data_IF_744866458082
#
_entry.id   IF_744866458082
#
_cell.length_a   1.000
_cell.length_b   1.000
_cell.length_c   1.000
_cell.angle_alpha   90.00
_cell.angle_beta   90.00
_cell.angle_gamma   90.00
#
_symmetry.space_group_name_H-M   'P 1'
#
loop_
_entity.id
_entity.type
_entity.pdbx_description
1 polymer ?
#
# COMPACT_ATOMS: atom_id res chain seq x y z
N UNK A 1 12.27 40.81 -12.90
CA UNK A 1 11.68 40.93 -11.57
C UNK A 1 11.61 41.75 -10.97
N UNK A 2 10.08 42.19 -10.31
CA UNK A 2 9.69 43.14 -9.51
C UNK A 2 10.52 43.04 -8.41
N UNK A 3 11.41 44.30 -8.18
CA UNK A 3 12.29 44.49 -7.52
C UNK A 3 11.08 45.48 -6.30
N UNK A 4 10.07 44.95 -5.22
CA UNK A 4 9.83 45.53 -3.87
C UNK A 4 10.42 46.07 -3.23
N UNK A 5 10.26 47.11 -2.48
CA UNK A 5 10.72 47.72 -1.13
C UNK A 5 9.78 47.36 -0.22
N UNK A 6 10.53 46.91 1.11
CA UNK A 6 9.66 46.61 2.29
C UNK A 6 10.17 47.41 3.41
N UNK A 7 9.41 47.85 4.09
CA UNK A 7 9.97 48.71 5.39
C UNK A 7 10.75 47.95 6.27
N UNK A 8 11.65 48.41 7.06
CA UNK A 8 12.85 47.48 8.27
C UNK A 8 11.83 47.27 9.37
N UNK A 9 10.92 48.13 9.70
CA UNK A 9 9.70 47.88 10.24
C UNK A 9 8.88 46.51 10.47
N UNK A 10 9.24 46.12 9.27
CA UNK A 10 8.02 44.46 8.96
C UNK A 10 8.92 43.48 9.65
N UNK A 11 10.18 43.99 9.23
CA UNK A 11 10.85 42.84 9.49
C UNK A 11 11.34 42.55 10.70
N UNK A 12 11.60 44.13 11.73
CA UNK A 12 11.45 43.89 12.99
C UNK A 12 10.33 43.22 13.95
N UNK A 13 8.88 43.60 13.26
CA UNK A 13 8.09 43.02 14.06
C UNK A 13 7.66 41.72 14.09
N UNK A 14 8.13 40.92 12.76
CA UNK A 14 8.38 39.60 12.19
C UNK A 14 9.02 38.99 13.25
N UNK A 15 10.32 39.52 13.91
CA UNK A 15 11.44 38.91 14.56
C UNK A 15 10.90 38.75 15.90
N UNK A 16 9.95 40.62 16.46
CA UNK A 16 10.15 40.81 17.97
C UNK A 16 8.65 39.50 18.19
N UNK A 17 7.97 39.27 17.17
CA UNK A 17 6.60 38.11 17.27
C UNK A 17 7.46 36.81 17.40
N UNK A 18 8.13 36.57 16.87
CA UNK A 18 8.98 35.43 17.16
C UNK A 18 9.65 35.02 18.33
N UNK A 19 10.51 36.15 19.14
CA UNK A 19 11.12 36.62 19.84
C UNK A 19 10.16 36.38 21.23
N UNK A 20 8.85 36.96 21.04
CA UNK A 20 7.73 37.10 21.59
C UNK A 20 7.13 35.80 22.41
N UNK A 21 6.73 35.19 21.01
CA UNK A 21 6.67 33.67 21.40
C UNK A 21 7.15 32.66 22.11
N UNK A 22 8.79 33.09 21.40
CA UNK A 22 9.86 32.00 21.77
C UNK A 22 10.02 32.23 23.38
N UNK A 23 9.93 33.52 24.04
CA UNK A 23 10.40 33.93 24.84
C UNK A 23 11.92 34.15 25.06
N UNK A 24 12.34 34.69 24.22
CA UNK A 24 14.10 35.01 23.53
C UNK A 24 14.76 35.51 24.05
N UNK A 25 15.97 36.35 23.63
CA UNK A 25 16.48 37.52 23.48
C UNK A 25 17.50 37.51 22.12
N UNK A 26 17.55 35.88 21.10
CA UNK A 26 18.55 35.78 20.02
C UNK A 26 17.91 36.34 18.75
N UNK A 27 18.65 37.24 18.21
CA UNK A 27 18.72 37.82 17.06
C UNK A 27 18.48 37.13 15.48
N UNK A 28 17.56 37.20 15.22
CA UNK A 28 16.90 36.34 13.79
C UNK A 28 17.14 37.56 12.47
N UNK A 29 18.31 36.62 11.76
CA UNK A 29 18.24 37.74 10.65
C UNK A 29 16.96 36.77 9.43
N UNK A 30 17.19 37.75 8.43
CA UNK A 30 15.03 37.26 7.80
C UNK A 30 15.70 35.91 7.48
N UNK A 31 16.62 35.50 7.24
CA UNK A 31 16.36 33.71 6.31
C UNK A 31 16.60 32.94 7.50
N UNK A 32 16.89 33.11 8.70
CA UNK A 32 16.44 32.67 9.89
C UNK A 32 15.18 32.44 10.49
N UNK A 33 14.71 33.52 9.84
CA UNK A 33 12.97 33.53 11.03
C UNK A 33 12.48 32.71 10.49
N UNK A 34 12.38 32.02 9.20
CA UNK A 34 11.51 31.08 8.71
C UNK A 34 11.33 29.34 10.08
N UNK A 35 12.54 29.04 10.68
CA UNK A 35 13.06 27.98 10.74
C UNK A 35 12.54 28.18 12.23
N UNK A 36 12.70 29.86 12.75
CA UNK A 36 12.71 29.91 14.38
C UNK A 36 10.99 29.95 14.34
N UNK A 37 10.15 30.56 13.25
CA UNK A 37 8.68 30.28 13.71
C UNK A 37 8.07 28.97 13.55
N UNK A 38 8.77 27.81 12.91
CA UNK A 38 9.06 26.71 12.21
C UNK A 38 9.21 25.93 13.86
N UNK A 39 9.91 26.30 14.45
CA UNK A 39 10.55 25.64 16.01
C UNK A 39 9.15 26.57 17.17
N UNK A 40 8.42 27.22 16.95
CA UNK A 40 7.49 27.50 17.95
C UNK A 40 6.80 26.36 18.63
N UNK A 41 6.57 26.07 19.97
CA UNK A 41 6.07 25.58 20.39
C UNK A 41 4.89 25.98 21.60
N UNK A 42 4.98 27.36 21.77
CA UNK A 42 4.20 28.20 22.61
C UNK A 42 5.08 27.86 24.47
N UNK A 43 5.82 27.57 24.29
CA UNK A 43 6.42 27.37 25.76
C UNK A 43 6.91 28.61 26.68
N UNK A 44 7.33 29.53 25.47
CA UNK A 44 8.16 31.22 25.82
C UNK A 44 8.65 31.10 27.05
N UNK A 45 10.06 31.22 27.05
CA UNK A 45 11.38 31.22 27.77
C UNK A 45 11.51 32.30 29.15
N UNK A 46 10.13 33.33 28.46
CA UNK A 46 10.50 34.69 29.62
C UNK A 46 11.50 35.74 29.81
N UNK A 47 12.53 35.22 28.80
CA UNK A 47 13.41 36.42 28.40
C UNK A 47 13.24 37.09 27.06
N UNK A 48 12.06 37.60 26.57
CA UNK A 48 11.73 38.17 25.72
C UNK A 48 12.18 39.70 25.69
N UNK A 49 13.42 40.13 25.07
CA UNK A 49 13.51 41.64 24.61
C UNK A 49 13.12 42.13 23.35
N UNK A 50 12.00 43.11 23.19
CA UNK A 50 11.84 44.44 22.39
C UNK A 50 12.79 44.96 21.92
N UNK A 51 13.58 44.75 20.45
CA UNK A 51 13.96 45.36 19.69
C UNK A 51 13.20 46.81 19.11
N UNK A 52 13.91 47.68 19.17
CA UNK A 52 13.49 48.90 18.43
C UNK A 52 14.01 48.68 17.16
N UNK A 53 13.07 49.64 16.18
CA UNK A 53 12.84 50.09 14.70
C UNK A 53 14.87 50.34 14.52
N UNK A 54 14.78 49.69 13.40
CA UNK A 54 16.61 50.12 13.15
C UNK A 54 16.34 50.96 12.38
N UNK A 55 17.48 51.85 12.08
CA UNK A 55 17.78 52.76 11.36
C UNK A 55 17.55 51.89 9.89
N UNK A 56 17.07 52.42 8.82
CA UNK A 56 17.11 52.15 7.30
C UNK A 56 18.17 52.23 6.62
N UNK A 57 18.55 50.49 6.59
CA UNK A 57 20.07 50.22 5.70
C UNK A 57 19.30 49.41 4.61
N UNK A 58 19.97 49.87 3.54
CA UNK A 58 19.22 49.52 2.07
C UNK A 58 20.04 48.33 1.81
N UNK A 59 19.78 47.03 1.43
CA UNK A 59 19.75 45.39 1.27
C UNK A 59 19.00 45.25 0.28
N UNK A 60 19.20 43.61 -0.18
CA UNK A 60 18.26 43.27 -1.19
C UNK A 60 18.25 41.56 -0.68
N UNK A 61 17.04 41.64 -0.36
CA UNK A 61 16.29 40.33 0.13
C UNK A 61 16.17 39.15 -0.99
N UNK A 62 15.90 38.00 -0.93
CA UNK A 62 15.40 37.21 -1.77
C UNK A 62 13.97 37.19 -1.79
N UNK A 63 13.39 37.05 -2.42
CA UNK A 63 11.59 37.12 -2.81
C UNK A 63 11.12 35.58 -1.66
N UNK A 64 12.23 34.38 -1.66
CA UNK A 64 11.75 33.18 -0.77
C UNK A 64 11.60 33.48 0.53
N UNK A 65 11.99 34.50 0.89
CA UNK A 65 12.15 34.57 2.35
C UNK A 65 10.66 35.01 3.37
N UNK A 66 9.79 35.71 2.37
CA UNK A 66 8.33 35.89 3.05
C UNK A 66 7.52 34.68 2.99
N UNK A 67 8.27 33.91 1.61
CA UNK A 67 7.56 32.87 1.12
C UNK A 67 7.69 31.69 2.39
N UNK A 68 8.83 31.24 2.59
CA UNK A 68 9.44 30.23 3.30
C UNK A 68 8.81 31.18 5.30
N UNK A 69 8.96 32.22 5.60
CA UNK A 69 7.78 32.14 6.80
C UNK A 69 6.20 32.23 6.99
N UNK A 70 5.81 32.65 5.25
CA UNK A 70 4.72 31.97 5.43
C UNK A 70 4.16 30.57 5.35
N UNK A 71 4.68 29.98 4.84
CA UNK A 71 4.56 28.38 5.08
C UNK A 71 4.90 28.24 6.29
N UNK A 72 6.40 28.56 7.12
CA UNK A 72 6.37 28.31 8.66
C UNK A 72 5.32 28.28 9.49
N UNK A 73 4.25 29.74 9.49
CA UNK A 73 3.07 29.97 10.12
C UNK A 73 2.06 29.55 9.24
N UNK A 74 1.72 28.77 8.68
CA UNK A 74 0.60 27.75 7.38
C UNK A 74 1.05 26.14 8.25
N UNK A 75 2.62 25.86 8.83
CA UNK A 75 2.82 24.84 9.24
C UNK A 75 2.13 24.56 10.58
N UNK A 76 2.27 26.10 11.17
CA UNK A 76 1.91 26.03 12.59
C UNK A 76 0.15 25.94 12.67
N UNK A 77 -0.53 26.48 12.02
CA UNK A 77 -1.61 27.17 12.37
C UNK A 77 -2.56 25.96 11.23
N UNK A 78 -2.19 25.62 10.40
CA UNK A 78 -3.14 24.30 9.30
C UNK A 78 -3.53 25.55 8.09
N UNK A 79 -3.83 26.77 8.22
CA UNK A 79 -4.19 27.82 7.70
C UNK A 79 -3.54 27.34 6.05
N UNK A 80 -4.50 27.99 4.99
CA UNK A 80 -4.18 28.13 3.28
C UNK A 80 -4.19 29.02 2.99
N UNK A 81 -4.57 30.69 3.79
CA UNK A 81 -4.49 31.89 3.58
C UNK A 81 -2.34 32.23 2.53
N UNK A 82 -2.92 33.11 2.48
CA UNK A 82 -1.76 34.01 1.55
C UNK A 82 -1.15 35.10 2.74
N UNK A 83 -0.15 35.53 3.75
CA UNK A 83 0.40 35.97 4.33
C UNK A 83 1.07 37.40 3.91
N UNK A 84 0.66 38.55 3.59
CA UNK A 84 1.57 39.40 3.11
C UNK A 84 2.34 39.67 3.97
N UNK A 85 3.48 40.25 4.07
CA UNK A 85 4.83 40.50 5.16
C UNK A 85 4.16 41.16 6.63
N UNK A 86 3.52 42.72 6.02
CA UNK A 86 2.85 43.07 7.13
C UNK A 86 1.53 42.51 7.97
N UNK A 87 1.25 41.35 7.60
CA UNK A 87 0.46 40.60 8.38
C UNK A 87 1.30 39.22 8.96
N UNK A 88 2.12 38.68 8.51
CA UNK A 88 2.90 37.61 9.50
C UNK A 88 3.47 37.98 10.91
N UNK A 89 3.33 39.17 11.48
CA UNK A 89 3.92 39.22 12.69
C UNK A 89 2.36 38.90 13.47
N UNK A 90 1.16 39.72 13.49
CA UNK A 90 0.07 39.44 13.97
C UNK A 90 -0.17 38.03 13.54
N UNK A 91 0.25 37.39 12.32
CA UNK A 91 -0.40 35.97 11.71
C UNK A 91 0.27 35.19 13.46
N UNK A 92 1.65 35.24 13.84
CA UNK A 92 2.66 34.33 14.54
C UNK A 92 2.23 34.63 15.74
N UNK A 93 1.76 36.18 16.25
CA UNK A 93 1.50 36.16 18.08
C UNK A 93 -0.04 35.51 17.47
N UNK A 94 -0.97 35.23 16.57
CA UNK A 94 -2.24 34.75 16.57
C UNK A 94 -1.98 33.30 16.78
N UNK A 95 -0.88 32.85 16.66
CA UNK A 95 -0.56 31.22 16.93
C UNK A 95 -1.35 30.56 18.09
N UNK A 96 -2.15 29.87 18.18
CA UNK A 96 -2.65 29.15 19.27
C UNK A 96 -1.73 27.84 19.59
N UNK A 97 -1.79 27.82 20.93
CA UNK A 97 -0.52 26.42 21.03
C UNK A 97 -1.45 25.22 21.44
N UNK A 98 -0.83 23.90 20.79
CA UNK A 98 -1.86 22.80 21.00
C UNK A 98 -0.66 22.19 22.43
N UNK A 99 -0.45 22.63 23.53
CA UNK A 99 -0.08 22.43 24.48
C UNK A 99 -0.79 21.30 25.88
N UNK A 100 -0.18 20.29 26.25
CA UNK A 100 -0.66 19.02 26.71
C UNK A 100 -0.77 18.27 26.59
N UNK A 101 -0.86 17.28 27.12
CA UNK A 101 -0.93 15.81 26.90
C UNK A 101 -2.00 15.11 25.71
N UNK A 102 -1.94 14.81 24.94
CA UNK A 102 -3.35 14.26 24.19
C UNK A 102 -3.29 13.25 23.06
N UNK A 103 -3.90 12.69 22.89
CA UNK A 103 -4.17 11.63 21.77
C UNK A 103 -3.93 12.42 20.69
N UNK A 104 -3.07 12.54 19.74
CA UNK A 104 -2.55 13.00 18.72
C UNK A 104 -2.51 11.94 17.34
N UNK A 105 -3.65 12.12 16.71
CA UNK A 105 -2.87 11.83 15.01
C UNK A 105 -2.41 13.14 14.22
N UNK A 106 -0.82 12.97 13.96
CA UNK A 106 0.02 13.77 13.06
C UNK A 106 0.42 13.44 11.90
N UNK A 107 -0.38 14.21 10.96
CA UNK A 107 0.26 14.11 9.19
C UNK A 107 1.62 14.77 9.26
N UNK A 108 2.66 13.56 8.75
CA UNK A 108 3.88 14.15 8.93
C UNK A 108 4.42 14.71 7.00
N UNK A 109 5.39 15.52 6.80
CA UNK A 109 5.80 15.87 5.67
C UNK A 109 6.17 14.81 4.18
N UNK A 110 5.78 13.68 5.31
CA UNK A 110 6.26 12.64 4.65
C UNK A 110 5.02 11.64 4.29
N UNK A 111 4.03 12.35 4.78
CA UNK A 111 2.84 11.11 3.74
C UNK A 111 2.26 10.61 5.34
N UNK A 112 2.86 10.16 6.47
CA UNK A 112 2.90 9.37 7.45
C UNK A 112 1.47 9.89 8.62
N UNK A 113 0.77 9.06 8.60
CA UNK A 113 -0.15 9.50 9.83
C UNK A 113 0.21 9.04 11.29
N UNK A 114 0.72 9.88 11.99
CA UNK A 114 1.34 9.18 13.21
C UNK A 114 0.19 9.08 14.64
N UNK A 115 0.09 8.03 15.09
CA UNK A 115 -0.48 8.46 16.54
C UNK A 115 0.06 8.28 17.86
N UNK A 116 0.58 9.52 18.77
CA UNK A 116 0.91 9.37 19.71
C UNK A 116 0.26 9.87 20.61
N UNK A 117 0.73 10.40 21.72
CA UNK A 117 0.20 10.74 23.34
C UNK A 117 1.44 11.51 24.10
N UNK A 118 1.75 13.01 23.66
CA UNK A 118 2.77 13.20 23.95
C UNK A 118 2.24 14.81 24.17
N UNK A 119 2.94 15.85 25.32
CA UNK A 119 2.99 17.13 24.66
C UNK A 119 3.33 18.00 23.14
N UNK A 120 2.72 18.64 22.85
CA UNK A 120 3.20 19.36 21.66
C UNK A 120 2.51 18.19 20.27
N UNK A 121 2.74 19.13 19.10
CA UNK A 121 3.11 18.25 17.65
C UNK A 121 3.99 17.48 17.73
N UNK A 122 4.26 16.19 17.61
CA UNK A 122 5.75 15.58 17.75
C UNK A 122 5.46 14.67 16.59
N UNK A 123 6.83 14.35 15.90
CA UNK A 123 6.94 13.38 14.59
C UNK A 123 8.08 12.13 15.04
N UNK A 124 7.95 10.90 15.64
CA UNK A 124 8.48 10.72 15.77
C UNK A 124 9.09 9.44 15.31
N UNK A 125 8.34 9.33 14.38
CA UNK A 125 8.61 8.42 12.71
C UNK A 125 8.97 9.12 11.59
N UNK A 126 9.48 10.64 11.49
CA UNK A 126 10.94 11.27 10.91
C UNK A 126 9.72 12.24 10.29
N UNK A 127 10.29 13.16 9.42
CA UNK A 127 9.43 14.24 8.61
C UNK A 127 9.37 15.53 9.79
N UNK A 128 8.43 16.62 9.43
CA UNK A 128 7.94 17.80 10.29
C UNK A 128 6.36 17.48 10.48
N UNK A 129 5.60 17.85 11.13
CA UNK A 129 4.42 18.06 11.64
C UNK A 129 3.71 18.85 10.11
N UNK A 130 2.71 18.21 9.62
CA UNK A 130 2.10 19.20 8.83
C UNK A 130 0.86 19.60 9.10
N UNK A 131 -0.05 19.11 10.25
CA UNK A 131 -1.30 18.93 10.26
C UNK A 131 -1.65 18.14 11.46
N UNK A 132 -2.23 18.16 12.60
CA UNK A 132 -2.39 17.71 13.96
C UNK A 132 -4.39 17.69 14.36
N UNK A 133 -4.91 16.45 14.73
CA UNK A 133 -6.40 16.30 15.58
C UNK A 133 -6.08 15.28 16.76
N UNK A 134 -6.62 16.44 17.77
CA UNK A 134 -7.35 15.20 18.76
C UNK A 134 -8.01 14.10 18.23
N UNK A 135 -7.74 13.43 18.83
CA UNK A 135 -8.16 11.43 18.79
C UNK A 135 -9.38 11.37 19.92
N UNK A 136 -10.52 10.53 19.53
CA UNK A 136 -11.35 10.58 20.40
C UNK A 136 -10.93 8.91 20.97
N UNK A 137 -10.54 8.40 21.97
CA UNK A 137 -10.26 7.11 22.67
C UNK A 137 -11.64 6.55 22.46
N UNK A 138 -12.94 7.43 22.21
CA UNK A 138 -14.29 6.41 22.69
C UNK A 138 -14.21 5.79 21.12
N UNK A 139 -13.61 6.42 20.26
CA UNK A 139 -14.12 5.66 18.60
C UNK A 139 -15.15 6.99 18.07
N UNK A 140 -14.70 6.90 16.88
CA UNK A 140 -16.20 7.54 16.04
C UNK A 140 -17.26 6.22 15.67
N UNK A 141 -18.52 6.94 14.99
CA UNK A 141 -19.74 6.69 14.58
C UNK A 141 -19.32 6.07 13.14
N UNK A 142 -18.51 6.85 12.32
CA UNK A 142 -18.35 6.73 11.16
C UNK A 142 -17.05 6.76 10.07
N UNK A 143 -16.95 6.89 9.36
CA UNK A 143 -15.18 7.43 8.19
C UNK A 143 -15.07 8.53 8.41
N UNK A 144 -16.09 9.32 7.91
CA UNK A 144 -16.08 10.61 7.76
C UNK A 144 -16.50 11.75 9.15
N UNK A 145 -16.87 11.01 10.70
CA UNK A 145 -16.56 11.72 11.64
C UNK A 145 -15.17 11.95 12.04
N UNK A 146 -14.50 10.67 11.67
CA UNK A 146 -13.08 11.69 12.39
C UNK A 146 -12.70 12.79 11.82
N UNK A 147 -11.80 13.50 12.71
CA UNK A 147 -11.66 14.94 12.48
C UNK A 147 -10.14 14.85 11.36
N UNK A 148 -9.40 13.53 10.77
CA UNK A 148 -8.64 13.75 10.04
C UNK A 148 -9.10 12.91 8.87
N UNK A 149 -10.43 12.69 8.27
CA UNK A 149 -10.97 12.74 7.19
C UNK A 149 -10.73 12.81 5.83
N UNK A 150 -10.51 14.29 5.98
CA UNK A 150 -9.77 15.38 4.62
C UNK A 150 -8.50 14.68 4.03
N UNK A 151 -7.45 14.41 4.42
CA UNK A 151 -6.32 13.70 4.54
C UNK A 151 -6.12 11.98 3.97
N UNK A 152 -7.24 11.83 4.27
CA UNK A 152 -7.00 10.09 4.14
C UNK A 152 -6.28 9.42 3.29
N UNK A 153 -6.80 10.12 1.85
CA UNK A 153 -6.26 9.77 0.39
C UNK A 153 -4.58 10.15 0.33
N UNK A 154 -4.14 11.10 0.80
CA UNK A 154 -2.65 11.36 0.74
C UNK A 154 -1.93 10.72 2.03
N UNK A 155 -2.55 9.50 3.14
CA UNK A 155 -1.71 9.14 3.60
C UNK A 155 -1.14 7.85 2.93
N UNK A 156 0.14 7.82 3.41
CA UNK A 156 0.93 6.62 2.35
C UNK A 156 1.10 5.32 3.25
N UNK A 157 1.70 6.22 5.00
CA UNK A 157 1.30 4.75 5.94
C UNK A 157 1.02 5.38 7.52
N UNK A 158 0.56 4.50 8.13
CA UNK A 158 -0.07 4.96 9.72
C UNK A 158 1.34 4.27 10.90
N UNK A 159 1.64 5.11 11.70
CA UNK A 159 2.28 4.62 12.90
C UNK A 159 1.54 5.09 14.06
N UNK A 160 1.51 3.83 15.20
CA UNK A 160 0.70 4.23 16.47
C UNK A 160 2.54 4.06 17.12
N UNK A 161 2.59 5.37 17.66
CA UNK A 161 3.98 5.14 18.83
C UNK A 161 3.86 4.97 20.00
N UNK A 162 4.54 4.29 20.56
CA UNK A 162 4.57 3.66 21.72
C UNK A 162 3.84 4.20 22.66
N UNK A 163 3.67 5.55 22.97
CA UNK A 163 2.73 6.25 24.14
C UNK A 163 1.53 5.93 23.81
N UNK A 164 1.23 6.14 22.28
CA UNK A 164 -0.40 5.40 21.96
C UNK A 164 -0.90 4.30 23.17
N UNK A 165 -0.43 3.63 23.33
CA UNK A 165 -0.99 2.27 24.11
C UNK A 165 -1.50 2.96 25.82
N UNK A 166 -0.82 4.38 26.12
CA UNK A 166 -1.49 4.59 27.27
C UNK A 166 -3.06 6.01 26.87
N UNK A 167 -3.42 5.57 26.01
CA UNK A 167 -4.80 6.44 25.45
C UNK A 167 -5.53 5.43 25.99
N UNK A 168 -5.09 3.80 25.52
CA UNK A 168 -6.22 3.26 26.08
C UNK A 168 -7.27 2.98 25.77
N UNK A 169 -7.34 3.42 24.07
CA UNK A 169 -8.41 3.22 22.95
C UNK A 169 -9.32 1.72 22.93
N UNK A 170 -10.45 2.05 23.31
CA UNK A 170 -11.15 0.63 23.09
C UNK A 170 -12.32 0.44 21.89
N UNK A 171 -12.15 1.91 21.57
CA UNK A 171 -12.99 1.44 19.90
C UNK A 171 -12.25 2.20 18.91
N UNK A 172 -11.72 1.04 17.72
CA UNK A 172 -11.11 1.60 16.51
C UNK A 172 -12.36 1.48 15.29
N UNK A 173 -13.44 2.03 15.66
CA UNK A 173 -14.18 1.59 14.30
C UNK A 173 -13.94 2.81 13.32
N UNK A 174 -13.92 2.22 12.33
CA UNK A 174 -13.41 3.41 11.10
C UNK A 174 -12.79 4.07 11.36
N UNK A 175 -11.21 4.11 12.34
CA UNK A 175 -10.25 4.39 11.83
C UNK A 175 -8.92 4.83 11.15
N UNK A 176 -9.61 4.02 10.39
CA UNK A 176 -8.06 3.80 9.19
C UNK A 176 -9.23 3.40 7.96
N UNK A 177 -10.24 3.58 7.76
CA UNK A 177 -11.05 3.33 6.70
C UNK A 177 -10.78 3.93 5.57
N UNK A 178 -10.91 3.41 4.55
CA UNK A 178 -10.71 4.36 2.86
C UNK A 178 -9.56 5.10 2.97
N UNK A 179 -8.38 4.51 3.89
CA UNK A 179 -6.94 5.02 3.16
C UNK A 179 -6.84 4.18 2.16
N UNK A 180 -6.87 4.53 0.60
CA UNK A 180 -6.97 4.19 -0.79
C UNK A 180 -5.14 4.36 -1.08
N UNK A 181 -4.21 5.15 -0.47
CA UNK A 181 -3.24 5.01 -0.98
C UNK A 181 -2.08 4.99 0.35
N UNK A 182 -2.63 4.45 1.30
CA UNK A 182 -1.62 3.51 2.89
C UNK A 182 -1.57 2.26 2.29
N UNK A 183 -0.37 2.28 2.21
CA UNK A 183 0.49 0.64 1.92
C UNK A 183 0.84 -0.18 3.06
N UNK A 184 1.17 0.81 4.63
CA UNK A 184 1.87 -0.02 5.46
C UNK A 184 1.11 0.80 6.61
N UNK A 185 0.85 -0.26 7.71
CA UNK A 185 0.81 0.42 9.24
C UNK A 185 1.80 -0.58 9.60
N UNK A 186 2.34 0.32 10.65
CA UNK A 186 3.47 0.05 12.42
C UNK A 186 2.89 0.30 13.44
N UNK A 187 3.64 -0.39 14.77
CA UNK A 187 3.36 -0.34 15.79
C UNK A 187 2.12 -0.60 16.36
N UNK A 188 1.02 -1.63 15.51
CA UNK A 188 0.26 -1.81 16.01
C UNK A 188 0.00 -2.84 17.00
N UNK A 189 1.13 -3.40 17.73
CA UNK A 189 1.24 -4.01 19.10
C UNK A 189 0.55 -2.74 20.28
N UNK A 190 0.72 -0.98 20.12
CA UNK A 190 0.49 -0.28 20.58
C UNK A 190 -1.08 -0.01 20.52
N UNK A 191 -2.34 -0.79 19.41
CA UNK A 191 -3.68 -0.64 19.93
C UNK A 191 -3.85 -1.77 20.66
N UNK A 192 -3.05 -2.67 21.43
CA UNK A 192 -3.42 -4.25 22.15
C UNK A 192 -4.58 -3.26 23.36
N UNK A 193 -5.73 -3.98 23.51
CA UNK A 193 -6.56 -3.38 24.28
C UNK A 193 -8.17 -2.83 23.59
N UNK A 194 -8.31 -3.17 22.40
CA UNK A 194 -9.19 -2.41 21.71
C UNK A 194 -9.93 -3.62 21.97
N UNK A 195 -11.61 -3.29 21.94
CA UNK A 195 -12.84 -4.11 21.94
C UNK A 195 -13.35 -3.98 20.59
N UNK A 196 -13.70 -2.86 19.74
CA UNK A 196 -13.92 -2.88 18.71
C UNK A 196 -13.51 -2.46 17.30
N UNK A 197 -13.20 -2.96 16.48
CA UNK A 197 -12.94 -2.94 15.36
C UNK A 197 -13.57 -2.66 13.77
N UNK A 198 -14.82 -2.54 13.91
CA UNK A 198 -15.68 -2.84 12.71
C UNK A 198 -15.06 -1.84 11.45
N UNK A 199 -14.55 -2.50 10.17
CA UNK A 199 -14.17 -1.60 9.38
C UNK A 199 -13.14 -0.90 9.39
N UNK A 200 -12.19 -1.19 10.65
CA UNK A 200 -10.82 -0.07 11.05
C UNK A 200 -10.26 -0.19 9.46
N UNK A 201 -10.28 -0.94 8.55
CA UNK A 201 -9.22 -1.08 7.39
C UNK A 201 -10.26 -0.95 6.33
N UNK A 202 -11.58 -1.25 6.34
CA UNK A 202 -12.24 -0.80 5.21
C UNK A 202 -11.67 -0.36 4.47
N UNK A 203 -12.01 -0.71 2.74
CA UNK A 203 -11.46 -0.14 1.27
C UNK A 203 -9.77 0.50 1.54
N UNK A 204 -9.32 -0.18 2.21
CA UNK A 204 -7.58 0.28 2.24
C UNK A 204 -7.13 -0.55 1.07
N UNK A 205 -7.17 -0.66 -0.45
CA UNK A 205 -6.55 -1.04 -1.28
C UNK A 205 -5.26 -1.37 -1.99
N UNK A 206 -4.61 -0.42 -1.35
CA UNK A 206 -3.07 -0.35 -1.46
C UNK A 206 -2.36 -0.78 -0.06
N UNK A 207 -3.16 -1.39 0.99
CA UNK A 207 -2.67 -1.89 1.92
C UNK A 207 -2.02 -3.11 1.94
N UNK A 208 -0.55 -3.15 2.21
CA UNK A 208 -0.08 -4.29 1.79
C UNK A 208 0.47 -4.98 3.00
N UNK A 209 0.60 -4.58 4.46
CA UNK A 209 0.91 -4.93 5.70
C UNK A 209 0.52 -4.32 6.80
N UNK A 210 0.66 -4.53 8.02
CA UNK A 210 -0.05 -4.18 9.53
C UNK A 210 1.15 -4.73 10.06
N UNK A 211 2.06 -4.18 10.43
CA UNK A 211 3.20 -4.49 11.21
C UNK A 211 2.97 -4.44 13.13
N UNK A 212 3.26 -5.65 13.71
CA UNK A 212 3.03 -6.26 15.15
C UNK A 212 4.03 -6.91 15.92
N UNK A 213 4.58 -6.66 16.96
CA UNK A 213 5.66 -7.50 17.33
C UNK A 213 5.08 -8.39 18.28
N UNK A 214 3.81 -8.13 18.68
CA UNK A 214 2.93 -8.60 19.39
C UNK A 214 1.36 -8.48 19.65
N UNK A 215 0.37 -9.10 19.51
CA UNK A 215 -1.10 -8.66 19.67
C UNK A 215 -1.72 -9.70 20.14
N UNK A 216 -2.65 -9.23 20.81
CA UNK A 216 -3.60 -10.82 21.18
C UNK A 216 -5.40 -10.13 20.66
N UNK A 217 -5.96 -10.39 19.68
CA UNK A 217 -7.71 -10.04 19.48
C UNK A 217 -8.45 -10.76 20.41
N UNK A 218 -8.29 -11.16 21.58
CA UNK A 218 -8.92 -11.79 22.71
C UNK A 218 -9.85 -11.25 22.81
N UNK A 219 -10.99 -11.71 22.42
CA UNK A 219 -12.67 -10.40 23.08
C UNK A 219 -12.87 -9.38 22.30
N UNK A 220 -11.90 -9.40 20.83
CA UNK A 220 -11.86 -8.45 19.56
C UNK A 220 -13.03 -8.41 18.99
N UNK A 221 -13.99 -7.72 18.81
CA UNK A 221 -14.79 -7.79 18.11
C UNK A 221 -14.89 -6.69 16.44
N UNK A 222 -15.41 -7.22 15.81
CA UNK A 222 -15.09 -6.30 14.12
C UNK A 222 -15.65 -7.23 13.25
N UNK A 223 -16.83 -6.80 12.36
CA UNK A 223 -17.15 -6.89 11.31
C UNK A 223 -16.09 -6.37 9.84
N UNK A 224 -16.02 -6.91 8.98
CA UNK A 224 -15.70 -6.23 7.85
C UNK A 224 -14.45 -5.14 7.72
N UNK A 225 -13.81 -6.12 9.15
CA UNK A 225 -12.73 -5.53 9.37
C UNK A 225 -11.34 -5.01 8.74
N UNK A 226 -11.27 -5.98 7.33
CA UNK A 226 -10.36 -6.15 6.62
C UNK A 226 -11.23 -5.95 4.69
N UNK A 227 -12.71 -5.58 5.04
CA UNK A 227 -13.01 -5.65 3.59
C UNK A 227 -12.32 -4.56 2.53
N UNK A 228 -11.83 -5.19 1.32
CA UNK A 228 -11.52 -4.87 0.47
C UNK A 228 -9.91 -4.22 0.39
N UNK A 229 -9.19 -4.84 1.76
CA UNK A 229 -7.76 -5.14 1.71
C UNK A 229 -7.26 -6.32 0.89
N UNK A 230 -7.51 -6.33 -0.30
CA UNK A 230 -7.13 -7.26 -1.19
C UNK A 230 -5.23 -7.31 -1.83
N UNK A 231 -4.45 -6.37 -1.17
CA UNK A 231 -3.18 -6.59 -1.25
C UNK A 231 -2.64 -6.76 0.49
N UNK A 232 -3.32 -6.66 1.15
CA UNK A 232 -2.85 -7.49 2.85
C UNK A 232 -2.95 -8.46 2.47
N UNK A 233 -1.23 -8.85 2.58
CA UNK A 233 -0.60 -10.04 2.87
C UNK A 233 0.49 -10.38 4.42
N UNK A 234 -0.45 -11.36 5.58
CA UNK A 234 -0.18 -11.25 6.56
C UNK A 234 0.52 -12.92 7.07
N UNK A 235 0.53 -12.36 8.74
CA UNK A 235 1.15 -13.97 9.05
C UNK A 235 2.55 -14.64 8.93
N UNK A 236 2.56 -15.96 8.99
CA UNK A 236 3.91 -16.86 8.65
C UNK A 236 3.54 -17.80 7.37
N UNK A 237 2.21 -17.45 7.18
CA UNK A 237 1.71 -18.01 5.52
C UNK A 237 1.45 -17.44 4.58
N UNK A 238 1.50 -15.98 4.75
CA UNK A 238 1.20 -15.46 3.57
C UNK A 238 -0.76 -15.60 3.46
N UNK A 239 -1.21 -15.10 4.28
CA UNK A 239 -2.36 -15.52 4.29
C UNK A 239 -3.10 -13.64 3.97
N UNK A 240 -4.26 -13.65 3.12
CA UNK A 240 -5.05 -12.59 2.56
C UNK A 240 -6.45 -12.99 3.07
N UNK A 241 -6.90 -11.60 3.67
CA UNK A 241 -8.45 -11.37 3.83
C UNK A 241 -8.76 -11.66 2.78
N UNK A 242 -10.73 -12.46 3.39
CA UNK A 242 -11.15 -11.79 2.13
C UNK A 242 -12.14 -10.93 2.52
N UNK A 243 -13.38 -10.81 1.97
CA UNK A 243 -14.67 -9.91 2.37
C UNK A 243 -15.24 -9.99 3.58
N UNK A 244 -15.04 -10.87 4.42
CA UNK A 244 -15.50 -11.51 5.08
C UNK A 244 -14.97 -11.84 6.70
N UNK A 245 -13.60 -11.19 6.11
CA UNK A 245 -12.38 -11.38 7.54
C UNK A 245 -12.59 -10.50 8.51
N UNK A 246 -12.71 -10.80 9.48
CA UNK A 246 -12.78 -10.28 10.72
C UNK A 246 -12.04 -9.98 11.43
N UNK A 247 -12.16 -9.22 12.87
CA UNK A 247 -11.28 -9.59 14.29
C UNK A 247 -10.63 -10.65 14.60
N UNK A 248 -11.20 -11.77 13.87
CA UNK A 248 -10.40 -12.84 14.03
C UNK A 248 -9.46 -13.52 13.56
N UNK A 249 -9.16 -12.74 12.21
CA UNK A 249 -7.83 -12.62 11.59
C UNK A 249 -6.51 -11.48 11.97
N UNK A 250 -7.33 -10.93 12.77
CA UNK A 250 -6.20 -9.95 13.13
C UNK A 250 -5.05 -10.19 14.49
N UNK A 251 -4.81 -11.59 14.04
CA UNK A 251 -3.62 -11.74 15.13
C UNK A 251 -2.32 -12.59 13.92
N UNK A 252 -1.13 -12.61 15.24
CA UNK A 252 0.04 -13.12 14.53
C UNK A 252 0.02 -14.78 13.95
N UNK A 253 1.02 -15.04 13.39
CA UNK A 253 1.03 -16.20 13.10
C UNK A 253 0.00 -17.02 12.18
N UNK A 254 0.19 -18.16 11.85
CA UNK A 254 -0.68 -18.35 10.88
C UNK A 254 -2.37 -18.24 10.61
N UNK A 255 -2.41 -17.64 9.36
CA UNK A 255 -3.85 -17.54 9.04
C UNK A 255 -4.54 -15.91 9.82
N UNK A 256 -3.36 -15.57 10.11
CA UNK A 256 -3.65 -13.90 10.17
C UNK A 256 -3.09 -12.45 9.60
N UNK A 257 -3.63 -11.50 9.87
CA UNK A 257 -2.87 -10.65 8.89
C UNK A 257 -1.58 -9.66 9.49
N UNK A 258 -1.66 -10.30 10.62
CA UNK A 258 -0.67 -8.90 11.59
C UNK A 258 0.99 -10.22 10.94
N UNK A 259 2.01 -9.29 10.94
CA UNK A 259 3.77 -9.43 10.71
C UNK A 259 4.42 -8.99 11.51
N UNK A 260 4.84 -9.71 12.04
CA UNK A 260 6.52 -9.78 13.04
C UNK A 260 7.21 -9.52 12.11
N UNK A 261 7.90 -7.74 12.15
CA UNK A 261 8.75 -7.29 11.55
C UNK A 261 9.99 -8.22 11.50
N UNK A 262 10.69 -8.89 12.84
CA UNK A 262 11.27 -9.67 12.99
C UNK A 262 11.37 -11.13 12.50
N UNK A 263 9.87 -11.19 11.82
CA UNK A 263 10.17 -12.51 11.27
C UNK A 263 9.85 -12.66 9.65
N UNK A 264 9.82 -11.30 9.26
CA UNK A 264 9.08 -11.29 8.02
C UNK A 264 9.77 -12.22 7.25
N UNK A 265 9.68 -13.15 6.46
CA UNK A 265 9.60 -14.26 5.41
C UNK A 265 9.21 -14.13 4.03
N UNK A 266 8.22 -13.01 3.73
CA UNK A 266 8.01 -12.62 2.46
C UNK A 266 8.70 -12.04 1.25
N UNK A 267 8.34 -13.10 0.71
CA UNK A 267 9.19 -12.16 -0.64
C UNK A 267 8.18 -11.60 -1.59
N UNK A 268 8.81 -10.61 -2.69
CA UNK A 268 7.76 -10.12 -2.96
C UNK A 268 8.47 -10.01 -4.72
N UNK A 269 7.46 -9.53 -5.70
CA UNK A 269 7.62 -9.52 -6.80
C UNK A 269 7.28 -8.46 -7.46
N UNK A 270 7.69 -7.97 -8.77
CA UNK A 270 6.79 -6.83 -9.50
C UNK A 270 6.39 -6.83 -10.53
N UNK A 271 4.88 -6.65 -10.96
CA UNK A 271 4.53 -6.85 -12.50
C UNK A 271 4.40 -5.48 -12.88
N UNK A 272 5.53 -5.14 -13.77
CA UNK A 272 5.27 -3.82 -15.06
C UNK A 272 4.32 -4.02 -15.54
N UNK A 273 3.59 -2.83 -16.08
CA UNK A 273 2.24 -3.60 -17.12
C UNK A 273 2.84 -1.99 -17.96
N UNK A 274 2.93 -2.62 -19.40
CA UNK A 274 3.33 -1.22 -20.10
C UNK A 274 2.06 -1.02 -21.05
N UNK A 275 2.17 0.43 -21.81
CA UNK A 275 1.04 1.00 -22.54
C UNK A 275 0.94 0.07 -24.00
N UNK A 276 1.62 -0.62 -24.34
CA UNK A 276 2.03 -1.48 -25.55
C UNK A 276 1.16 -2.72 -25.35
N UNK A 277 0.08 -3.01 -24.01
CA UNK A 277 -0.36 -4.08 -23.71
C UNK A 277 0.52 -5.25 -22.99
N UNK A 278 2.00 -5.02 -22.96
CA UNK A 278 2.59 -6.48 -22.67
C UNK A 278 2.81 -6.24 -20.80
N UNK A 279 2.29 -7.08 -20.11
CA UNK A 279 2.99 -6.97 -18.71
C UNK A 279 4.10 -8.00 -18.57
N UNK A 280 5.28 -7.37 -17.65
CA UNK A 280 6.24 -8.32 -17.47
C UNK A 280 6.22 -8.47 -15.67
N UNK A 281 6.63 -9.69 -15.39
CA UNK A 281 6.75 -10.20 -13.97
C UNK A 281 7.97 -10.89 -13.59
N UNK A 282 8.94 -10.21 -12.56
CA UNK A 282 9.88 -9.76 -12.40
C UNK A 282 10.53 -9.64 -10.74
N UNK A 283 11.78 -10.25 -10.56
CA UNK A 283 12.25 -9.95 -9.23
C UNK A 283 12.65 -8.08 -9.16
N UNK A 284 12.65 -7.73 -10.34
CA UNK A 284 13.68 -6.08 -10.80
C UNK A 284 12.60 -5.12 -10.10
N UNK A 285 12.51 -4.77 -9.13
CA UNK A 285 12.04 -3.07 -8.96
C UNK A 285 11.53 -2.13 -10.02
N UNK A 286 12.63 -1.99 -10.88
CA UNK A 286 13.00 -0.66 -11.75
C UNK A 286 12.02 -1.38 -12.71
N UNK A 287 11.06 -0.62 -13.30
CA UNK A 287 10.36 -0.97 -14.72
C UNK A 287 11.77 -0.48 -15.93
N UNK A 288 11.18 -1.33 -17.03
CA UNK A 288 12.33 -0.64 -18.15
C UNK A 288 12.11 0.61 -18.43
N UNK A 289 12.97 1.67 -18.38
CA UNK A 289 12.70 3.34 -18.71
C UNK A 289 12.80 3.34 -20.55
N UNK A 290 12.76 2.25 -21.12
CA UNK A 290 12.50 3.05 -22.59
C UNK A 290 11.21 2.45 -22.89
N UNK A 291 10.62 1.80 -21.54
CA UNK A 291 8.87 1.94 -22.59
C UNK A 291 8.41 3.12 -21.56
N UNK A 292 6.91 2.97 -21.86
CA UNK A 292 5.87 3.79 -21.20
C UNK A 292 5.38 2.63 -20.55
N UNK A 293 5.15 3.20 -19.15
CA UNK A 293 4.44 2.51 -17.83
C UNK A 293 3.34 3.07 -17.83
N UNK A 294 2.23 1.92 -18.09
CA UNK A 294 0.98 2.24 -17.30
C UNK A 294 0.38 2.14 -16.09
N UNK A 295 1.25 0.78 -15.26
CA UNK A 295 0.85 0.37 -14.14
C UNK A 295 2.09 -0.34 -13.53
N UNK A 296 2.47 0.03 -12.41
CA UNK A 296 3.28 -1.07 -11.83
C UNK A 296 3.29 -1.26 -10.55
N UNK A 297 3.44 -2.73 -9.51
CA UNK A 297 3.57 -2.55 -7.91
C UNK A 297 4.33 -3.87 -7.68
N UNK A 298 4.12 -4.19 -6.62
CA UNK A 298 4.65 -5.72 -5.75
C UNK A 298 3.54 -6.55 -5.46
N UNK A 299 3.73 -7.65 -5.88
CA UNK A 299 2.91 -8.68 -5.36
C UNK A 299 3.50 -10.01 -4.26
N UNK A 300 3.02 -10.58 -2.77
CA UNK A 300 3.67 -11.42 -2.31
C UNK A 300 3.93 -12.43 -3.15
N UNK A 301 4.59 -13.11 -3.17
CA UNK A 301 5.06 -14.50 -3.99
C UNK A 301 4.37 -15.55 -3.31
N UNK A 302 3.98 -16.27 -1.77
CA UNK A 302 3.01 -16.32 -0.78
C UNK A 302 1.61 -16.05 -0.84
N UNK A 303 1.52 -15.30 -1.30
CA UNK A 303 0.07 -14.45 -1.11
C UNK A 303 -1.00 -15.37 -1.77
N UNK A 304 -1.75 -16.20 -0.67
CA UNK A 304 -3.09 -16.40 -1.08
C UNK A 304 -4.25 -15.90 -1.12
N UNK A 305 -4.13 -15.17 -2.45
CA UNK A 305 -4.91 -14.31 -2.54
C UNK A 305 -6.39 -14.90 -3.15
N UNK A 306 -7.53 -14.22 -2.47
CA UNK A 306 -8.45 -14.94 -2.17
C UNK A 306 -9.54 -14.18 -3.53
N UNK A 307 -8.65 -13.65 -4.27
CA UNK A 307 -9.81 -12.36 -5.42
C UNK A 307 -9.20 -11.68 -5.90
N UNK A 308 -9.53 -10.67 -6.92
CA UNK A 308 -8.74 -9.93 -7.72
C UNK A 308 -8.36 -8.33 -6.91
N UNK A 309 -7.42 -7.36 -7.29
CA UNK A 309 -7.15 -6.16 -6.18
C UNK A 309 -5.90 -5.90 -6.19
N UNK A 310 -5.39 -7.13 -6.35
CA UNK A 310 -3.45 -7.08 -6.05
C UNK A 310 -2.82 -6.69 -6.96
N UNK A 311 -3.27 -7.12 -8.60
CA UNK A 311 -2.55 -6.71 -9.76
C UNK A 311 -2.68 -5.60 -9.83
N UNK A 312 -0.66 -5.05 -10.54
CA UNK A 312 -0.96 -3.60 -11.33
C UNK A 312 -2.14 -3.56 -12.61
N UNK A 313 -2.48 -4.83 -13.21
CA UNK A 313 -3.52 -4.88 -14.40
C UNK A 313 -5.07 -4.92 -13.83
N UNK A 314 -5.01 -4.80 -12.41
CA UNK A 314 -6.70 -4.62 -11.38
C UNK A 314 -6.43 -2.47 -11.99
N UNK A 315 -7.53 -1.96 -12.53
CA UNK A 315 -7.69 -0.62 -12.25
C UNK A 315 -7.98 -0.43 -10.92
N UNK A 316 -7.46 0.24 -10.10
CA UNK A 316 -8.12 1.01 -8.58
C UNK A 316 -9.33 1.82 -8.30
N UNK A 317 -9.51 2.36 -10.03
CA UNK A 317 -11.04 2.45 -9.87
C UNK A 317 -11.59 2.75 -11.28
N UNK A 318 -12.86 2.45 -12.01
CA UNK A 318 -12.87 1.98 -13.32
C UNK A 318 -12.69 0.56 -13.75
N UNK A 319 -13.04 0.57 -15.11
CA UNK A 319 -12.99 -0.77 -15.58
C UNK A 319 -11.39 -1.19 -15.96
N UNK A 320 -11.18 -2.56 -15.42
CA UNK A 320 -9.89 -3.17 -15.05
C UNK A 320 -9.00 -3.15 -16.22
N UNK A 321 -7.77 -2.62 -16.01
CA UNK A 321 -6.58 -2.54 -17.37
C UNK A 321 -6.60 -4.06 -17.99
N UNK A 322 -7.26 -5.49 -17.42
CA UNK A 322 -6.82 -6.58 -17.39
C UNK A 322 -7.48 -6.69 -19.37
N UNK A 323 -8.02 -6.17 -19.61
CA UNK A 323 -9.21 -6.01 -21.38
C UNK A 323 -7.86 -5.13 -22.16
N UNK A 324 -6.77 -4.94 -21.54
CA UNK A 324 -5.45 -4.21 -22.50
C UNK A 324 -3.97 -5.24 -22.20
N UNK A 325 -4.83 -6.24 -21.41
CA UNK A 325 -3.31 -6.85 -21.40
C UNK A 325 -3.64 -7.98 -22.56
N UNK A 326 -2.63 -7.90 -23.48
CA UNK A 326 -2.11 -8.81 -24.67
C UNK A 326 -1.21 -9.82 -24.28
N UNK A 327 0.22 -9.47 -24.06
CA UNK A 327 1.09 -10.62 -23.29
C UNK A 327 1.41 -10.67 -21.77
N UNK A 328 1.91 -11.39 -21.44
CA UNK A 328 2.78 -11.60 -20.10
C UNK A 328 3.97 -12.16 -20.37
N UNK A 329 5.10 -11.83 -20.08
CA UNK A 329 6.50 -12.51 -19.61
C UNK A 329 7.11 -12.49 -18.27
N UNK A 330 6.94 -13.74 -18.05
CA UNK A 330 7.75 -14.32 -16.41
C UNK A 330 9.16 -14.09 -16.90
N UNK A 331 9.52 -13.16 -16.29
CA UNK A 331 11.25 -12.74 -16.52
C UNK A 331 12.02 -13.59 -15.79
N UNK A 332 13.24 -14.42 -16.29
CA UNK A 332 14.46 -15.01 -16.15
C UNK A 332 15.18 -15.38 -14.56
N UNK A 333 14.40 -13.92 -13.98
CA UNK A 333 14.68 -13.61 -12.64
C UNK A 333 13.92 -14.68 -11.62
N UNK A 334 12.85 -14.38 -12.28
CA UNK A 334 12.04 -15.04 -11.54
C UNK A 334 12.33 -16.72 -10.73
N UNK A 335 13.04 -17.07 -11.30
CA UNK A 335 13.83 -18.45 -11.26
C UNK A 335 14.24 -18.26 -9.70
N UNK A 336 14.40 -17.22 -9.37
CA UNK A 336 14.84 -17.40 -7.80
C UNK A 336 14.00 -17.77 -6.49
N UNK A 337 12.30 -17.50 -7.15
CA UNK A 337 11.82 -17.87 -6.02
C UNK A 337 11.90 -19.41 -6.01
N UNK A 338 11.66 -19.69 -4.54
CA UNK A 338 11.34 -21.16 -3.75
C UNK A 338 9.85 -21.31 -3.71
N UNK A 339 8.71 -20.27 -3.71
CA UNK A 339 7.66 -20.03 -3.40
C UNK A 339 7.18 -19.25 -4.22
N UNK A 340 5.66 -19.89 -5.29
CA UNK A 340 5.22 -18.92 -5.71
C UNK A 340 3.41 -19.24 -5.98
N UNK A 341 2.71 -18.01 -5.58
CA UNK A 341 1.29 -18.30 -5.67
C UNK A 341 0.69 -17.54 -6.78
N UNK A 342 -0.04 -18.31 -8.02
CA UNK A 342 -0.61 -17.34 -9.10
C UNK A 342 -1.74 -17.64 -8.98
N UNK A 343 -2.30 -17.43 -7.55
CA UNK A 343 -3.59 -17.27 -7.54
C UNK A 343 -4.30 -16.23 -8.10
N UNK A 344 -5.82 -16.15 -9.28
CA UNK A 344 -5.93 -15.03 -9.60
C UNK A 344 -5.42 -14.06 -10.57
N UNK A 345 -3.96 -14.17 -10.93
CA UNK A 345 -2.96 -13.40 -11.30
C UNK A 345 -3.64 -12.78 -12.77
N UNK A 346 -3.75 -13.96 -13.72
CA UNK A 346 -4.48 -13.57 -15.22
C UNK A 346 -5.86 -13.68 -15.09
N UNK A 347 -6.74 -14.05 -14.16
CA UNK A 347 -7.54 -14.31 -14.20
C UNK A 347 -8.60 -13.09 -14.90
N UNK A 348 -9.20 -13.47 -16.45
CA UNK A 348 -10.33 -12.53 -16.74
C UNK A 348 -9.42 -11.84 -17.73
N UNK A 349 -7.82 -11.86 -18.06
CA UNK A 349 -7.08 -11.50 -18.65
C UNK A 349 -7.40 -11.87 -20.25
N UNK A 350 -8.96 -11.21 -20.88
CA UNK A 350 -9.64 -11.56 -21.84
C UNK A 350 -8.76 -11.29 -23.25
N UNK A 351 -7.91 -10.24 -23.12
CA UNK A 351 -7.23 -9.79 -24.76
C UNK A 351 -5.72 -10.62 -24.65
N UNK A 352 -5.67 -11.62 -23.48
CA UNK A 352 -4.22 -11.62 -23.88
C UNK A 352 -3.97 -13.00 -24.74
N UNK A 353 -2.85 -12.87 -25.24
CA UNK A 353 -2.65 -13.83 -26.58
C UNK A 353 -1.57 -14.73 -25.99
N UNK A 354 -0.80 -13.86 -25.58
CA UNK A 354 0.68 -14.48 -25.21
C UNK A 354 1.08 -14.74 -23.48
N UNK A 355 2.39 -15.96 -23.20
CA UNK A 355 2.34 -16.14 -22.18
C UNK A 355 3.57 -17.08 -22.29
N UNK A 356 4.75 -15.86 -21.66
CA UNK A 356 6.17 -16.59 -21.87
C UNK A 356 6.88 -16.65 -20.58
N UNK A 357 8.01 -17.03 -20.75
CA UNK A 357 8.74 -17.49 -20.02
C UNK A 357 8.20 -18.53 -18.00
N UNK A 358 7.20 -19.26 -18.41
CA UNK A 358 6.66 -20.34 -17.58
C UNK A 358 7.61 -21.32 -17.17
N UNK A 359 8.72 -21.61 -18.56
CA UNK A 359 9.62 -22.74 -18.50
C UNK A 359 10.75 -22.82 -17.55
N UNK A 360 11.22 -21.70 -16.84
CA UNK A 360 12.13 -21.07 -15.93
C UNK A 360 11.51 -20.97 -14.33
N UNK A 361 10.09 -21.31 -14.03
CA UNK A 361 9.70 -21.62 -12.26
C UNK A 361 9.65 -22.85 -12.49
N UNK A 362 10.15 -22.72 -11.00
CA UNK A 362 10.31 -24.31 -10.12
C UNK A 362 9.41 -24.14 -8.81
N UNK A 363 9.54 -23.55 -8.25
CA UNK A 363 8.97 -22.45 -7.19
C UNK A 363 7.41 -22.91 -7.01
N UNK A 364 6.13 -22.57 -8.43
CA UNK A 364 5.33 -22.76 -8.44
C UNK A 364 4.24 -23.62 -7.68
N UNK A 365 3.80 -23.10 -6.28
CA UNK A 365 3.00 -24.03 -5.38
C UNK A 365 1.23 -23.58 -5.73
N UNK A 366 0.67 -22.97 -6.65
CA UNK A 366 -0.60 -22.72 -6.95
C UNK A 366 -0.96 -21.72 -7.80
N UNK A 367 -2.05 -22.71 -8.73
CA UNK A 367 -2.21 -21.64 -9.94
C UNK A 367 -3.95 -21.36 -10.11
N UNK A 368 -4.34 -21.37 -8.80
CA UNK A 368 -5.75 -21.28 -8.96
C UNK A 368 -6.34 -20.54 -9.43
N UNK A 369 -7.41 -20.12 -10.02
CA UNK A 369 -7.91 -19.85 -11.71
C UNK A 369 -6.91 -18.41 -12.43
N UNK A 370 -5.74 -19.22 -12.33
CA UNK A 370 -4.40 -18.02 -13.16
C UNK A 370 -4.68 -17.61 -14.69
N UNK A 371 -5.47 -18.86 -15.20
CA UNK A 371 -5.35 -18.00 -16.66
C UNK A 371 -7.06 -18.48 -16.98
N UNK A 372 -8.18 -18.63 -15.59
CA UNK A 372 -9.29 -18.55 -16.06
C UNK A 372 -9.91 -17.66 -16.56
N UNK A 373 -10.54 -17.77 -17.60
CA UNK A 373 -11.40 -16.41 -18.69
C UNK A 373 -10.20 -16.06 -19.47
N UNK A 374 -9.36 -16.58 -19.83
CA UNK A 374 -8.17 -15.73 -20.63
C UNK A 374 -8.99 -16.39 -21.71
N UNK A 375 -9.84 -15.74 -22.36
CA UNK A 375 -10.60 -16.49 -24.14
C UNK A 375 -9.84 -16.50 -25.28
N UNK A 376 -8.99 -15.29 -25.21
CA UNK A 376 -8.08 -15.07 -26.56
C UNK A 376 -6.91 -15.58 -26.21
N UNK A 377 -6.59 -15.92 -25.48
CA UNK A 377 -5.59 -17.59 -25.31
C UNK A 377 -5.42 -18.66 -26.16
N UNK A 378 -4.55 -19.15 -27.47
CA UNK A 378 -5.02 -19.84 -27.99
C UNK A 378 -3.82 -21.18 -27.35
N UNK A 379 -2.66 -21.35 -27.04
CA UNK A 379 -1.92 -21.97 -26.55
C UNK A 379 -0.85 -21.04 -25.32
N UNK A 380 -0.51 -22.06 -24.86
CA UNK A 380 0.31 -22.35 -23.40
C UNK A 380 1.78 -23.11 -24.02
N UNK A 381 2.91 -22.82 -23.36
CA UNK A 381 4.02 -23.41 -23.43
C UNK A 381 4.56 -23.73 -21.87
N UNK A 382 4.51 -25.10 -21.53
CA UNK A 382 4.88 -25.21 -20.07
C UNK A 382 6.18 -26.03 -20.53
N UNK A 383 7.21 -26.02 -21.11
CA UNK A 383 8.30 -26.61 -21.54
C UNK A 383 9.76 -26.45 -20.41
N UNK A 384 9.97 -26.48 -19.99
CA UNK A 384 10.80 -26.51 -18.90
C UNK A 384 10.26 -26.18 -17.66
N UNK A 385 9.13 -26.13 -17.48
CA UNK A 385 8.62 -25.86 -16.14
C UNK A 385 8.44 -27.05 -15.08
N UNK A 386 9.03 -26.71 -13.85
CA UNK A 386 8.53 -27.61 -12.79
C UNK A 386 7.49 -28.08 -12.08
N UNK A 387 6.67 -28.88 -12.50
CA UNK A 387 5.22 -28.97 -11.91
C UNK A 387 5.47 -29.66 -10.41
N UNK A 388 6.62 -30.12 -9.69
CA UNK A 388 6.55 -31.04 -8.45
C UNK A 388 6.36 -30.10 -6.99
N UNK A 389 5.89 -28.86 -7.24
CA UNK A 389 5.59 -27.89 -6.27
C UNK A 389 4.24 -27.73 -6.33
N UNK A 390 3.61 -28.24 -7.20
CA UNK A 390 2.11 -27.85 -7.38
C UNK A 390 1.25 -28.21 -6.40
N UNK A 391 0.44 -27.75 -5.69
CA UNK A 391 -0.81 -28.55 -4.77
C UNK A 391 -2.12 -27.83 -5.19
N UNK A 392 -2.56 -26.84 -5.67
CA UNK A 392 -3.69 -26.46 -6.14
C UNK A 392 -3.76 -26.13 -7.50
N UNK A 393 -4.89 -26.42 -8.25
CA UNK A 393 -4.89 -26.01 -9.73
C UNK A 393 -6.22 -26.05 -10.14
N UNK A 394 -7.69 -25.64 -9.16
CA UNK A 394 -9.05 -25.27 -9.17
C UNK A 394 -8.97 -24.64 -10.48
N UNK A 395 -9.81 -24.90 -11.06
CA UNK A 395 -10.21 -23.60 -12.10
C UNK A 395 -9.05 -22.72 -13.38
N UNK A 396 -7.51 -23.52 -12.92
CA UNK A 396 -6.62 -23.06 -13.59
C UNK A 396 -6.37 -22.26 -15.61
N UNK A 397 -7.60 -23.35 -16.06
CA UNK A 397 -7.37 -23.12 -17.56
C UNK A 397 -9.14 -22.44 -17.35
N UNK A 398 -9.97 -22.64 -16.48
CA UNK A 398 -11.31 -22.69 -16.48
C UNK A 398 -12.01 -21.27 -17.64
N UNK A 399 -13.14 -21.64 -18.45
CA UNK A 399 -13.30 -20.88 -19.44
C UNK A 399 -12.30 -19.99 -20.40
N UNK A 400 -11.31 -20.59 -20.39
CA UNK A 400 -9.93 -20.33 -21.64
C UNK A 400 -10.80 -20.68 -22.83
N UNK A 401 -11.93 -20.37 -23.60
CA UNK A 401 -12.16 -21.38 -24.53
C UNK A 401 -11.12 -21.24 -25.75
N UNK A 402 -10.43 -20.09 -26.12
CA UNK A 402 -10.28 -20.42 -27.26
C UNK A 402 -8.76 -21.57 -27.22
N UNK A 403 -8.48 -21.68 -25.89
CA UNK A 403 -7.21 -22.57 -25.95
C UNK A 403 -7.40 -23.80 -26.51
N UNK A 404 -6.01 -24.51 -27.38
CA UNK A 404 -5.92 -25.34 -28.27
C UNK A 404 -5.16 -26.05 -27.97
N UNK A 405 -4.00 -25.92 -27.82
CA UNK A 405 -2.70 -26.64 -27.10
C UNK A 405 -2.17 -26.64 -25.80
N UNK A 406 -2.04 -26.71 -25.30
CA UNK A 406 -1.12 -26.88 -24.22
C UNK A 406 0.50 -27.62 -24.46
N UNK A 407 1.68 -27.18 -24.74
CA UNK A 407 2.85 -28.00 -24.48
C UNK A 407 3.92 -28.17 -23.23
N UNK A 408 4.14 -29.01 -23.29
CA UNK A 408 5.25 -29.61 -21.99
C UNK A 408 6.04 -30.50 -22.31
N UNK A 409 7.04 -30.53 -21.87
CA UNK A 409 8.51 -31.55 -22.07
C UNK A 409 7.50 -33.07 -21.65
N UNK A 410 8.02 -34.31 -22.89
CA UNK A 410 8.00 -35.45 -22.42
C UNK A 410 7.86 -36.13 -21.28
N UNK A 411 8.81 -35.51 -20.30
CA UNK A 411 8.88 -35.55 -18.84
C UNK A 411 7.35 -35.32 -17.69
N UNK A 412 6.92 -34.25 -18.75
CA UNK A 412 6.02 -34.09 -17.80
C UNK A 412 5.28 -34.63 -16.83
N UNK A 413 5.02 -34.81 -15.03
CA UNK A 413 4.46 -35.49 -14.40
C UNK A 413 3.75 -34.40 -13.10
N UNK A 414 2.69 -34.32 -13.35
CA UNK A 414 2.24 -33.91 -11.46
C UNK A 414 3.03 -34.28 -10.63
N UNK A 415 2.72 -34.27 -9.12
CA UNK A 415 3.04 -35.15 -8.36
C UNK A 415 2.17 -36.14 -7.88
N UNK A 416 2.30 -37.11 -7.30
CA UNK A 416 1.65 -38.34 -7.33
C UNK A 416 0.32 -38.23 -6.11
N UNK A 417 0.86 -36.95 -5.32
CA UNK A 417 -0.71 -36.87 -4.33
C UNK A 417 -0.18 -35.79 -3.77
N UNK A 418 -1.49 -34.87 -3.23
CA UNK A 418 -1.36 -33.73 -2.43
C UNK A 418 -1.37 -32.38 -3.78
N UNK A 419 -2.52 -32.95 -4.62
CA UNK A 419 -2.89 -31.75 -6.03
C UNK A 419 -4.20 -31.89 -5.34
N UNK A 420 -4.88 -31.10 -5.77
CA UNK A 420 -6.35 -30.96 -5.83
C UNK A 420 -6.82 -29.71 -6.87
N UNK A 421 -7.71 -30.26 -7.88
CA UNK A 421 -8.01 -28.90 -8.91
C UNK A 421 -9.45 -29.65 -9.81
N UNK A 422 -10.40 -29.42 -8.99
CA UNK A 422 -11.62 -29.53 -10.16
C UNK A 422 -11.82 -28.31 -10.99
N UNK A 423 -12.34 -28.96 -11.90
CA UNK A 423 -12.87 -27.64 -13.00
C UNK A 423 -11.59 -27.42 -13.76
N UNK A 424 -10.19 -27.83 -13.25
CA UNK A 424 -9.35 -27.06 -13.92
C UNK A 424 -9.37 -26.72 -15.59
N UNK A 425 -9.69 -27.43 -16.70
CA UNK A 425 -10.62 -27.60 -17.69
C UNK A 425 -11.93 -27.25 -18.17
N UNK A 426 -12.81 -26.44 -16.82
CA UNK A 426 -13.90 -26.31 -17.16
C UNK A 426 -13.91 -25.43 -18.17
N UNK A 427 -15.35 -25.89 -19.68
CA UNK A 427 -15.54 -24.71 -20.78
C UNK A 427 -13.84 -24.30 -21.94
N UNK A 428 -12.96 -25.58 -21.59
CA UNK A 428 -11.44 -25.01 -22.66
C UNK A 428 -12.43 -25.44 -24.00
N UNK A 429 -13.25 -25.39 -24.70
CA UNK A 429 -14.01 -26.06 -25.37
C UNK A 429 -12.86 -26.25 -27.26
N UNK A 430 -11.75 -25.48 -27.02
CA UNK A 430 -11.19 -25.57 -27.91
C UNK A 430 -10.10 -26.74 -27.93
N UNK A 431 -10.05 -27.16 -26.68
CA UNK A 431 -8.87 -27.38 -26.30
C UNK A 431 -8.44 -29.37 -26.63
N UNK A 432 -7.78 -29.54 -27.62
CA UNK A 432 -7.36 -30.96 -27.88
C UNK A 432 -5.65 -30.94 -27.29
N UNK A 433 -6.01 -32.67 -26.98
CA UNK A 433 -4.23 -33.22 -26.58
C UNK A 433 -3.37 -33.17 -27.33
N UNK A 434 -2.47 -33.49 -27.25
CA UNK A 434 -1.00 -34.07 -28.25
C UNK A 434 -1.43 -35.55 -29.37
N UNK A 435 -2.37 -36.08 -28.70
CA UNK A 435 -2.88 -37.66 -29.21
C UNK A 435 -4.48 -37.70 -29.60
N UNK A 436 -5.06 -36.47 -29.95
CA UNK A 436 -6.46 -35.87 -30.12
C UNK A 436 -7.21 -36.18 -29.18
N UNK A 437 -6.98 -36.27 -28.07
CA UNK A 437 -8.25 -36.18 -27.12
C UNK A 437 -8.57 -34.88 -27.22
N UNK A 438 -10.24 -34.37 -27.45
CA UNK A 438 -11.00 -33.75 -27.34
C UNK A 438 -11.39 -33.25 -25.91
N UNK A 439 -11.50 -31.91 -25.70
CA UNK A 439 -12.36 -31.31 -24.60
C UNK A 439 -13.50 -32.21 -24.32
N UNK A 440 -13.58 -32.56 -22.95
CA UNK A 440 -15.36 -32.93 -22.81
C UNK A 440 -15.56 -32.72 -21.19
N UNK A 441 -16.76 -31.99 -21.42
CA UNK A 441 -17.68 -31.56 -20.30
C UNK A 441 -17.34 -32.66 -19.04
N UNK A 442 -17.28 -33.60 -19.12
CA UNK A 442 -16.72 -34.91 -18.14
C UNK A 442 -15.52 -35.03 -17.85
N UNK A 443 -14.32 -34.37 -18.73
CA UNK A 443 -12.92 -34.35 -18.43
C UNK A 443 -12.32 -33.41 -18.00
N UNK A 444 -12.71 -32.22 -16.85
CA UNK A 444 -12.36 -31.02 -16.79
C UNK A 444 -11.40 -31.15 -15.55
N UNK A 445 -11.37 -32.14 -14.87
CA UNK A 445 -10.61 -32.43 -13.48
C UNK A 445 -8.89 -31.98 -14.01
N UNK A 446 -8.38 -31.69 -12.72
CA UNK A 446 -6.76 -31.46 -13.39
C UNK A 446 -5.80 -32.83 -13.70
N UNK A 447 -6.57 -34.19 -13.52
CA UNK A 447 -6.08 -35.51 -13.90
C UNK A 447 -6.00 -35.73 -15.28
N UNK A 448 -6.82 -35.09 -16.48
CA UNK A 448 -6.51 -34.75 -17.46
C UNK A 448 -5.08 -33.39 -18.07
N UNK A 449 -4.41 -32.92 -16.44
CA UNK A 449 -3.37 -31.86 -16.91
C UNK A 449 -2.00 -32.86 -17.33
N UNK A 450 -2.13 -33.92 -18.07
CA UNK A 450 -0.52 -35.00 -18.38
C UNK A 450 -0.79 -34.97 -19.73
N UNK A 451 0.70 -35.48 -20.14
CA UNK A 451 0.84 -36.02 -21.53
C UNK A 451 -0.26 -37.10 -21.80
N UNK A 452 -1.15 -36.66 -23.38
CA UNK A 452 -2.16 -37.05 -24.12
C UNK A 452 -1.24 -38.26 -24.69
N UNK A 453 -1.69 -39.58 -24.53
CA UNK A 453 -1.73 -40.78 -25.06
C UNK A 453 -2.41 -41.68 -25.66
N UNK A 454 -2.27 -42.60 -26.61
CA UNK A 454 -3.20 -43.33 -26.79
C UNK A 454 -3.76 -44.54 -25.97
N UNK A 455 -3.10 -44.49 -24.42
CA UNK A 455 -3.72 -44.99 -23.76
C UNK A 455 -4.45 -44.23 -22.32
N UNK A 456 -4.12 -42.93 -22.11
CA UNK A 456 -3.77 -42.22 -21.34
C UNK A 456 -4.16 -41.07 -21.93
N UNK A 457 -5.71 -40.27 -22.21
CA UNK A 457 -6.07 -39.48 -22.53
C UNK A 457 -5.93 -38.19 -21.48
N UNK A 458 -4.88 -37.12 -22.56
CA UNK A 458 -4.68 -36.10 -21.54
C UNK A 458 -4.92 -35.11 -22.38
N UNK A 459 -4.64 -33.65 -21.81
CA UNK A 459 -4.41 -31.89 -22.91
C UNK A 459 -3.23 -31.78 -23.05
N UNK A 460 -2.00 -32.14 -22.57
CA UNK A 460 -0.88 -32.24 -22.49
C UNK A 460 -0.25 -32.25 -24.32
N UNK A 461 0.20 -31.94 -25.45
CA UNK A 461 1.39 -32.71 -26.27
C UNK A 461 2.77 -32.22 -25.67
N UNK A 462 3.21 -33.54 -25.28
CA UNK A 462 4.33 -33.41 -25.47
C UNK A 462 5.59 -33.17 -26.45
N UNK A 463 6.63 -32.10 -26.24
CA UNK A 463 7.39 -31.29 -27.60
C UNK A 463 8.80 -31.59 -27.34
#
# INVERSE_FOLDING_TARGET
MAVGTIETSVLTDIANAIRFQAGVATLFTPGEMAAAATALDGTNEGNYQAQIYMTLESGILSGHVFEDIADAIRGQNGSTDTYLPGEMAAAILALSWDVGLKPRAVLTSLGTLEFNYVDGRHCYSGGVPVDAWEVDPAGYSSASARPYDSVKLQVQKVVFHSSWAQVGMTNANYLLNAFESMTEVSGFENMSGMRSANQMFGSCSMLETIYATSFSNSGLSGSLMFNGCSRLVGGTDGFVPSTTSGASACKIGAGGVLTDPNKDARTWFYGHFYEDGEAVLTATQAPDPSRTLRATGRICAIGKYVGLGFTPWTGTAGATHRQYLTAVTFAADMATYSTLRFDYLLYSCTAATSVSGLGSLSGVTSMRFTFSSCSALTSLDFRGFDPLALTDLYYTFGGASALAAIYADSTWELPSSGVSGSSCFYNCRSLVGGNGTAWSSSATSYTYFRIDTASTPGYLTAQ
#
